data_IF_778931114085
#
_entry.id   IF_778931114085
#
_cell.length_a   1.000
_cell.length_b   1.000
_cell.length_c   1.000
_cell.angle_alpha   90.00
_cell.angle_beta   90.00
_cell.angle_gamma   90.00
#
_symmetry.space_group_name_H-M   'P 1'
#
loop_
_entity.id
_entity.type
_entity.pdbx_description
1 polymer ?
#
# COMPACT_ATOMS: atom_id res chain seq x y z
N UNK A 1 -14.14 10.37 -11.47
CA UNK A 1 -15.49 9.82 -12.10
C UNK A 1 -16.55 10.57 -12.85
N UNK A 2 -16.56 10.90 -13.81
CA UNK A 2 -17.91 10.91 -14.38
C UNK A 2 -19.03 9.65 -13.86
N UNK A 3 -19.06 9.38 -13.00
CA UNK A 3 -20.01 8.26 -12.01
C UNK A 3 -21.68 8.37 -12.48
N UNK A 4 -22.27 7.52 -12.61
CA UNK A 4 -23.68 6.97 -12.52
C UNK A 4 -23.92 8.06 -11.56
N UNK A 5 -25.39 8.73 -11.62
CA UNK A 5 -25.93 9.64 -10.47
C UNK A 5 -26.09 8.73 -9.43
N UNK A 6 -26.61 9.00 -8.08
CA UNK A 6 -27.05 8.25 -6.77
C UNK A 6 -27.80 7.40 -7.46
N UNK A 7 -28.57 6.06 -7.08
CA UNK A 7 -29.56 5.77 -7.46
C UNK A 7 -30.09 4.83 -6.05
N UNK A 8 -29.37 4.92 -4.95
CA UNK A 8 -29.60 4.24 -4.00
C UNK A 8 -28.38 3.43 -3.46
N UNK A 9 -27.14 2.84 -4.23
CA UNK A 9 -26.37 2.41 -4.14
C UNK A 9 -24.69 3.08 -4.90
N UNK A 10 -23.99 2.27 -4.11
CA UNK A 10 -22.71 2.66 -4.71
C UNK A 10 -22.11 2.00 -5.89
N UNK A 11 -22.30 0.42 -5.61
CA UNK A 11 -22.35 -0.16 -7.00
C UNK A 11 -23.21 -1.14 -7.60
N UNK A 12 -23.14 -1.12 -8.96
CA UNK A 12 -23.95 -2.37 -9.55
C UNK A 12 -22.93 -3.08 -10.29
N UNK A 13 -23.78 -4.59 -10.62
CA UNK A 13 -22.88 -5.42 -11.33
C UNK A 13 -23.16 -4.69 -12.97
N UNK A 14 -22.47 -4.37 -13.67
CA UNK A 14 -22.34 -4.16 -14.81
C UNK A 14 -22.94 -4.68 -16.15
N UNK A 15 -23.70 -4.39 -16.66
CA UNK A 15 -25.02 -5.70 -17.53
C UNK A 15 -24.01 -5.75 -18.81
N UNK A 16 -23.82 -6.84 -19.36
CA UNK A 16 -23.80 -7.49 -20.72
C UNK A 16 -21.99 -7.82 -20.63
N UNK A 17 -21.52 -7.52 -19.70
CA UNK A 17 -20.01 -7.95 -19.03
C UNK A 17 -20.23 -9.30 -18.33
N UNK A 18 -19.37 -10.28 -18.95
CA UNK A 18 -19.01 -11.29 -17.88
C UNK A 18 -18.17 -11.60 -17.05
N UNK A 19 -17.85 -11.98 -15.92
CA UNK A 19 -17.41 -11.90 -14.64
C UNK A 19 -16.42 -12.88 -15.14
N UNK A 20 -14.62 -13.11 -14.79
CA UNK A 20 -13.99 -13.48 -15.03
C UNK A 20 -12.71 -13.99 -14.00
N UNK A 21 -12.72 -15.73 -14.38
CA UNK A 21 -11.94 -16.08 -12.81
C UNK A 21 -10.42 -16.13 -13.49
N UNK A 22 -9.67 -15.83 -12.59
CA UNK A 22 -8.23 -16.02 -12.55
C UNK A 22 -7.45 -15.97 -11.50
N UNK A 23 -7.32 -17.96 -11.24
CA UNK A 23 -6.62 -18.10 -10.12
C UNK A 23 -7.84 -18.64 -8.94
N UNK A 24 -7.44 -17.85 -7.78
CA UNK A 24 -8.49 -17.84 -6.71
C UNK A 24 -9.29 -16.75 -6.66
N UNK A 25 -9.57 -15.61 -7.91
CA UNK A 25 -9.89 -14.32 -7.85
C UNK A 25 -11.12 -14.80 -9.33
N UNK A 26 -12.23 -14.53 -8.10
CA UNK A 26 -13.25 -13.37 -9.38
C UNK A 26 -13.49 -12.32 -9.59
N UNK A 27 -13.08 -11.73 -10.81
CA UNK A 27 -13.59 -10.27 -11.12
C UNK A 27 -14.48 -10.18 -12.28
N UNK A 28 -15.52 -9.48 -11.39
CA UNK A 28 -16.84 -8.64 -11.75
C UNK A 28 -16.68 -7.19 -11.91
N UNK A 29 -17.09 -6.95 -13.30
CA UNK A 29 -17.02 -5.76 -13.76
C UNK A 29 -18.64 -4.59 -12.95
N UNK A 30 -17.81 -3.77 -12.68
CA UNK A 30 -19.41 -3.02 -11.70
C UNK A 30 -18.77 -1.38 -12.13
N UNK A 31 -20.45 -0.86 -12.17
CA UNK A 31 -20.79 0.24 -12.28
C UNK A 31 -20.43 1.13 -11.32
N UNK A 32 -20.15 2.32 -11.13
CA UNK A 32 -19.76 2.74 -9.78
C UNK A 32 -20.36 4.33 -9.92
N UNK A 33 -21.08 4.47 -8.54
CA UNK A 33 -21.51 5.56 -8.32
C UNK A 33 -21.12 6.42 -7.23
N UNK A 34 -19.77 7.23 -7.90
CA UNK A 34 -19.13 8.23 -6.65
C UNK A 34 -19.97 9.05 -6.09
N UNK A 35 -21.49 9.90 -6.45
CA UNK A 35 -22.29 10.56 -6.07
C UNK A 35 -23.03 9.94 -5.10
N UNK A 36 -23.46 8.38 -4.95
CA UNK A 36 -23.92 7.57 -3.77
C UNK A 36 -22.82 8.08 -2.48
N UNK A 37 -21.08 7.91 -2.47
CA UNK A 37 -20.32 8.20 -1.92
C UNK A 37 -20.03 9.35 -1.36
N UNK A 38 -20.22 10.54 -2.28
CA UNK A 38 -20.32 11.57 -1.36
C UNK A 38 -21.61 12.28 -0.50
N UNK A 39 -23.04 11.48 -1.36
CA UNK A 39 -24.05 11.89 -0.04
C UNK A 39 -24.03 10.74 0.96
N UNK A 40 -22.79 9.85 1.06
CA UNK A 40 -22.61 8.93 1.88
C UNK A 40 -21.85 9.67 3.02
N UNK A 41 -21.39 11.27 3.03
CA UNK A 41 -20.14 11.82 3.70
C UNK A 41 -21.12 12.23 5.26
N UNK A 42 -20.93 11.86 6.40
CA UNK A 42 -21.64 12.51 7.50
C UNK A 42 -21.87 11.44 8.68
N UNK A 43 -21.75 12.04 10.09
CA UNK A 43 -21.94 11.13 10.87
C UNK A 43 -23.87 10.41 10.59
N UNK A 44 -23.58 8.96 10.83
CA UNK A 44 -24.54 8.13 10.47
C UNK A 44 -25.45 7.91 8.91
N UNK A 45 -24.63 8.50 7.67
CA UNK A 45 -24.44 8.19 6.94
C UNK A 45 -23.98 6.63 6.31
N UNK A 46 -24.89 6.14 5.10
CA UNK A 46 -24.13 4.81 5.04
C UNK A 46 -23.92 4.39 3.41
N UNK A 47 -22.78 4.12 3.21
CA UNK A 47 -22.60 3.73 1.41
C UNK A 47 -23.10 2.08 1.64
N UNK A 48 -23.94 1.71 0.35
CA UNK A 48 -24.65 0.76 0.60
C UNK A 48 -24.02 0.00 -1.03
N UNK A 49 -24.25 -1.11 -0.90
CA UNK A 49 -24.25 -2.05 -1.83
C UNK A 49 -24.61 -3.35 -2.48
N UNK A 50 -24.94 -3.22 -3.38
CA UNK A 50 -25.31 -5.34 -3.47
C UNK A 50 -24.37 -5.89 -4.15
N UNK A 51 -23.25 -6.68 -3.30
CA UNK A 51 -22.71 -7.95 -3.86
C UNK A 51 -22.88 -8.59 -4.77
N UNK A 52 -21.87 -9.55 -5.25
CA UNK A 52 -22.28 -10.78 -5.99
C UNK A 52 -22.77 -11.60 -5.62
N UNK A 53 -22.73 -12.37 -4.10
CA UNK A 53 -23.76 -13.21 -3.75
C UNK A 53 -25.14 -12.47 -3.77
N UNK A 54 -25.77 -11.40 -4.11
CA UNK A 54 -26.99 -10.55 -4.11
C UNK A 54 -27.14 -10.35 -2.41
N UNK A 55 -26.43 -10.55 -1.43
CA UNK A 55 -26.76 -9.75 -0.48
C UNK A 55 -26.10 -8.21 -0.46
N UNK A 56 -27.03 -7.83 0.34
CA UNK A 56 -26.96 -5.95 1.00
C UNK A 56 -25.67 -6.09 1.76
N UNK A 57 -24.81 -5.10 1.19
CA UNK A 57 -23.63 -4.43 2.20
C UNK A 57 -24.42 -3.16 2.78
N UNK A 58 -23.72 -2.62 4.03
CA UNK A 58 -23.98 -1.47 4.36
C UNK A 58 -22.65 -0.77 5.03
N UNK A 59 -22.31 -0.02 5.07
CA UNK A 59 -21.23 0.60 5.94
C UNK A 59 -21.30 1.91 6.21
N UNK A 60 -21.37 1.82 7.57
CA UNK A 60 -21.62 3.49 8.17
C UNK A 60 -20.07 4.00 8.41
N UNK A 61 -20.54 5.57 7.83
CA UNK A 61 -19.50 6.59 7.50
C UNK A 61 -18.70 6.31 9.23
N UNK A 62 -17.01 7.25 8.60
CA UNK A 62 -16.54 7.79 9.75
C UNK A 62 -15.41 8.74 9.58
N UNK A 63 -15.05 8.66 8.32
CA UNK A 63 -14.17 9.89 8.32
C UNK A 63 -14.04 9.75 6.30
N UNK A 64 -13.53 10.72 6.30
CA UNK A 64 -12.71 10.91 4.93
C UNK A 64 -11.54 11.75 4.23
N UNK A 65 -10.88 11.53 3.54
CA UNK A 65 -9.88 12.23 3.42
C UNK A 65 -9.62 13.02 2.04
N UNK A 66 -9.30 14.13 1.89
CA UNK A 66 -8.98 14.52 0.62
C UNK A 66 -7.48 15.05 -0.32
N UNK A 67 -7.02 15.03 -1.09
CA UNK A 67 -5.45 14.69 -1.71
C UNK A 67 -5.29 15.49 -2.26
N UNK A 68 -3.92 15.99 -2.61
CA UNK A 68 -3.50 17.25 -3.36
C UNK A 68 -4.05 17.05 -4.68
N UNK A 69 -4.00 16.03 -5.32
CA UNK A 69 -4.26 15.54 -6.71
C UNK A 69 -5.86 15.50 -6.72
N UNK A 70 -6.50 15.82 -6.02
CA UNK A 70 -8.00 15.85 -6.06
C UNK A 70 -9.22 14.23 -6.20
N UNK A 71 -8.42 13.50 -5.68
CA UNK A 71 -8.44 12.33 -5.70
C UNK A 71 -8.91 12.43 -3.88
N UNK A 72 -9.67 11.39 -3.18
CA UNK A 72 -10.64 11.53 -1.85
C UNK A 72 -10.84 9.91 -1.46
N UNK A 73 -10.56 9.80 -0.47
CA UNK A 73 -11.03 8.69 0.31
C UNK A 73 -11.68 8.72 1.27
N UNK A 74 -12.95 7.70 1.15
CA UNK A 74 -13.81 7.60 1.80
C UNK A 74 -13.51 6.21 2.67
N UNK A 75 -13.89 6.50 4.14
CA UNK A 75 -13.91 5.49 4.95
C UNK A 75 -14.84 5.19 6.23
N UNK A 76 -15.32 3.83 6.05
CA UNK A 76 -16.60 3.82 7.14
C UNK A 76 -16.15 2.25 7.50
N UNK A 77 -17.18 1.36 7.97
CA UNK A 77 -17.27 0.12 8.84
C UNK A 77 -18.35 -0.65 8.93
N UNK A 78 -18.52 -1.82 9.21
CA UNK A 78 -19.47 -2.80 9.01
C UNK A 78 -20.10 -2.42 10.51
N UNK A 79 -21.11 -1.74 10.91
CA UNK A 79 -22.08 -1.58 12.04
C UNK A 79 -21.89 -3.19 12.69
N UNK A 80 -21.36 -2.71 14.34
CA UNK A 80 -21.15 -3.26 15.29
C UNK A 80 -19.93 -4.38 15.72
N UNK A 81 -19.11 -4.03 14.25
CA UNK A 81 -17.61 -5.43 13.91
C UNK A 81 -16.93 -4.31 13.61
N UNK A 82 -16.46 -3.62 15.02
CA UNK A 82 -14.76 -3.35 14.80
C UNK A 82 -13.71 -3.94 14.17
N UNK A 83 -12.85 -3.14 13.40
CA UNK A 83 -12.08 -4.15 12.57
C UNK A 83 -12.31 -4.09 11.25
N UNK A 84 -13.40 -4.13 10.98
CA UNK A 84 -14.12 -4.70 9.60
C UNK A 84 -14.60 -3.49 8.71
N UNK A 85 -13.33 -2.46 8.40
CA UNK A 85 -13.41 -1.23 7.98
C UNK A 85 -13.54 -2.00 5.75
N UNK A 86 -13.75 -0.27 5.52
CA UNK A 86 -14.17 -0.29 4.30
C UNK A 86 -13.39 1.27 3.64
N UNK A 87 -12.03 1.12 2.93
CA UNK A 87 -11.83 2.28 2.43
C UNK A 87 -12.08 1.97 0.65
N UNK A 88 -12.42 3.17 0.47
CA UNK A 88 -12.44 3.51 -0.81
C UNK A 88 -11.97 4.73 -1.38
N UNK A 89 -10.89 4.83 -1.91
CA UNK A 89 -10.36 6.04 -2.85
C UNK A 89 -10.81 6.46 -4.24
N UNK A 90 -11.31 7.30 -4.68
CA UNK A 90 -11.50 7.90 -5.79
C UNK A 90 -10.75 8.83 -6.15
N UNK A 91 -10.42 9.16 -7.42
CA UNK A 91 -9.45 9.46 -8.21
C UNK A 91 -10.11 9.88 -9.47
N UNK A 92 -9.41 10.87 -10.48
CA UNK A 92 -10.12 11.24 -11.57
C UNK A 92 -10.50 10.13 -12.72
N UNK A 93 -9.79 9.55 -12.75
CA UNK A 93 -9.51 8.13 -13.37
C UNK A 93 -9.48 6.51 -13.01
N UNK A 94 -9.32 6.84 -11.65
CA UNK A 94 -9.37 5.07 -11.08
C UNK A 94 -10.47 4.97 -9.97
N UNK A 95 -10.90 4.19 -9.39
CA UNK A 95 -11.04 3.76 -7.93
C UNK A 95 -10.88 2.79 -7.66
N UNK A 96 -9.91 2.85 -6.36
CA UNK A 96 -9.66 1.56 -5.52
C UNK A 96 -10.17 1.60 -4.13
N UNK A 97 -10.35 0.27 -3.46
CA UNK A 97 -10.97 -0.10 -2.18
C UNK A 97 -10.57 -1.14 -2.23
N UNK A 98 -10.56 -1.15 -0.46
CA UNK A 98 -10.70 -2.78 0.29
C UNK A 98 -12.21 -2.33 0.97
N UNK A 99 -12.36 -3.52 0.93
CA UNK A 99 -14.43 -3.93 1.47
C UNK A 99 -14.41 -4.98 2.26
N UNK A 100 -14.95 -4.14 3.67
CA UNK A 100 -15.11 -5.27 4.69
C UNK A 100 -16.01 -6.60 3.85
N UNK A 101 -15.83 -7.56 4.23
CA UNK A 101 -17.15 -8.74 4.35
C UNK A 101 -17.81 -9.48 5.44
N UNK A 102 -17.28 -9.04 6.76
CA UNK A 102 -17.61 -9.52 8.18
C UNK A 102 -16.49 -10.91 8.16
N UNK A 103 -16.55 -11.12 10.00
CA UNK A 103 -15.93 -12.27 9.80
C UNK A 103 -14.33 -12.60 9.59
N UNK A 104 -14.13 -13.61 8.89
CA UNK A 104 -12.76 -14.10 8.12
C UNK A 104 -12.64 -13.70 7.25
N UNK A 105 -14.14 -13.60 6.60
CA UNK A 105 -13.88 -13.36 4.92
C UNK A 105 -12.75 -12.87 4.13
N UNK A 106 -12.16 -12.81 3.54
CA UNK A 106 -11.34 -11.95 2.57
C UNK A 106 -11.86 -10.60 1.83
N UNK A 107 -11.58 -9.43 1.81
CA UNK A 107 -12.01 -8.33 1.66
C UNK A 107 -12.20 -8.54 0.12
N UNK A 108 -13.44 -7.60 0.18
CA UNK A 108 -13.21 -7.83 -1.69
C UNK A 108 -12.43 -6.22 -1.93
N UNK A 109 -12.00 -6.61 -3.33
CA UNK A 109 -11.28 -5.30 -3.46
C UNK A 109 -12.17 -4.79 -5.16
N UNK A 110 -11.89 -3.33 -4.52
CA UNK A 110 -12.49 -2.48 -6.04
C UNK A 110 -11.06 -1.92 -6.62
N UNK A 111 -11.23 -2.27 -7.74
CA UNK A 111 -10.11 -1.68 -8.51
C UNK A 111 -10.12 -1.27 -9.97
N UNK A 112 -9.69 -0.20 -10.68
CA UNK A 112 -9.82 0.29 -12.19
C UNK A 112 -8.91 -0.49 -12.84
N UNK A 113 -9.49 -1.24 -13.75
CA UNK A 113 -8.50 -2.08 -15.19
C UNK A 113 -9.00 -1.32 -16.13
N UNK A 114 -7.89 -1.53 -17.47
CA UNK A 114 -8.79 -0.73 -18.62
C UNK A 114 -10.06 0.02 -18.59
N UNK A 115 -9.56 1.60 -17.52
CA UNK A 115 -10.80 2.40 -17.63
C UNK A 115 -11.91 2.40 -17.07
N UNK A 116 -12.23 1.03 -16.04
CA UNK A 116 -13.12 0.14 -16.07
C UNK A 116 -13.06 -0.44 -14.32
N UNK A 117 -14.14 -0.09 -13.20
CA UNK A 117 -14.16 -0.68 -11.71
C UNK A 117 -14.66 -1.96 -12.17
N UNK A 118 -13.66 -2.54 -11.75
CA UNK A 118 -14.20 -4.04 -11.17
C UNK A 118 -13.82 -4.67 -9.69
N UNK A 119 -15.05 -5.22 -9.22
CA UNK A 119 -15.11 -6.07 -8.03
C UNK A 119 -14.07 -7.21 -7.71
N UNK A 120 -13.05 -7.47 -7.49
CA UNK A 120 -12.30 -9.05 -7.37
C UNK A 120 -12.69 -9.67 -6.35
N UNK A 121 -13.26 -10.66 -6.04
CA UNK A 121 -13.64 -11.42 -4.99
C UNK A 121 -12.50 -12.56 -4.76
N UNK A 122 -12.16 -12.91 -3.82
CA UNK A 122 -11.22 -14.21 -3.19
C UNK A 122 -11.51 -14.85 -3.05
N UNK A 123 -11.26 -16.87 -3.41
CA UNK A 123 -12.30 -18.08 -2.73
C UNK A 123 -11.09 -18.05 -1.79
N UNK A 124 -11.21 -18.41 -0.34
CA UNK A 124 -10.53 -18.28 0.55
C UNK A 124 -9.88 -20.02 0.72
N UNK A 125 -10.36 -20.54 0.00
CA UNK A 125 -9.94 -22.11 0.34
C UNK A 125 -8.81 -22.28 -1.20
N UNK A 126 -8.62 -21.63 -2.25
CA UNK A 126 -7.62 -21.40 -3.45
C UNK A 126 -6.63 -20.41 -2.68
N UNK A 127 -7.03 -19.25 -1.80
CA UNK A 127 -5.97 -18.67 -1.35
C UNK A 127 -4.91 -19.41 -0.57
N UNK A 128 -5.95 -19.98 0.22
CA UNK A 128 -5.27 -20.85 1.14
C UNK A 128 -4.12 -22.09 0.60
N UNK A 129 -4.06 -22.51 -0.75
CA UNK A 129 -3.09 -23.04 -1.61
C UNK A 129 -2.27 -22.15 -1.66
N UNK A 130 -2.40 -20.48 -2.13
CA UNK A 130 -1.01 -20.25 -2.39
C UNK A 130 -0.01 -19.30 -1.13
N UNK A 131 -1.11 -19.28 -0.25
CA UNK A 131 -0.07 -19.54 1.54
C UNK A 131 0.99 -19.98 1.19
N UNK A 132 1.54 -20.78 0.73
CA UNK A 132 3.32 -21.38 0.56
C UNK A 132 4.35 -20.74 -0.05
N UNK A 133 4.32 -20.03 -1.37
CA UNK A 133 4.77 -19.13 -1.72
C UNK A 133 5.07 -17.66 -0.52
N UNK A 134 4.53 -17.55 0.05
CA UNK A 134 4.56 -16.10 1.12
C UNK A 134 5.45 -16.88 2.37
N UNK A 135 5.54 -17.82 2.24
CA UNK A 135 5.81 -18.40 3.73
C UNK A 135 7.15 -19.05 3.83
N UNK A 136 8.13 -18.98 3.12
CA UNK A 136 9.46 -19.12 2.92
C UNK A 136 10.32 -18.87 4.20
N UNK A 137 10.45 -19.48 5.26
CA UNK A 137 11.03 -18.54 6.86
C UNK A 137 12.60 -18.12 5.87
N UNK A 138 12.93 -18.19 4.97
CA UNK A 138 14.32 -17.73 4.48
C UNK A 138 14.27 -16.12 4.17
N UNK A 139 13.16 -16.22 3.69
CA UNK A 139 12.34 -14.70 2.79
C UNK A 139 12.01 -14.16 4.18
N UNK A 140 12.59 -13.49 4.55
CA UNK A 140 12.17 -12.43 5.19
C UNK A 140 11.68 -11.04 4.56
N UNK A 141 10.40 -10.25 4.78
CA UNK A 141 10.00 -9.05 4.29
C UNK A 141 11.02 -7.67 5.12
N UNK A 142 11.86 -8.04 6.30
CA UNK A 142 12.42 -7.17 6.90
C UNK A 142 13.88 -7.93 6.96
N UNK A 143 14.87 -6.66 6.36
CA UNK A 143 16.17 -6.83 6.32
C UNK A 143 16.78 -6.47 7.80
N UNK A 144 17.82 -6.58 8.49
CA UNK A 144 18.67 -6.24 9.14
C UNK A 144 19.72 -4.98 8.40
N UNK A 145 20.24 -3.95 9.01
CA UNK A 145 21.11 -2.80 8.75
C UNK A 145 22.35 -3.69 8.98
N UNK A 146 23.12 -3.18 7.81
CA UNK A 146 24.94 -3.51 8.03
C UNK A 146 25.10 -2.79 9.17
N UNK A 147 25.93 -3.38 9.93
CA UNK A 147 26.79 -2.61 10.82
C UNK A 147 27.52 -1.51 9.97
N UNK A 148 27.53 -0.38 10.90
CA UNK A 148 28.01 1.15 10.37
C UNK A 148 29.51 0.83 10.71
N UNK A 149 30.31 0.87 9.68
CA UNK A 149 31.79 1.19 10.08
C UNK A 149 31.93 2.25 11.22
N UNK A 150 32.46 2.23 11.96
CA UNK A 150 32.78 3.12 12.97
C UNK A 150 33.59 4.38 11.93
N UNK A 151 31.99 5.53 12.27
CA UNK A 151 32.87 7.33 11.63
C UNK A 151 33.35 7.16 13.28
N UNK A 152 34.32 7.37 13.12
CA UNK A 152 35.58 7.60 14.01
C UNK A 152 34.59 8.67 14.95
N UNK A 153 34.67 8.29 15.95
CA UNK A 153 34.38 9.07 17.61
C UNK A 153 34.67 10.25 17.83
N UNK A 154 33.63 10.78 16.63
CA UNK A 154 33.83 12.56 17.58
C UNK A 154 32.85 13.04 18.16
N UNK A 155 32.39 12.18 19.90
CA UNK A 155 31.51 12.05 20.90
C UNK A 155 30.58 12.97 20.86
N UNK A 156 29.17 11.90 20.71
CA UNK A 156 28.61 13.00 21.10
C UNK A 156 27.56 11.50 22.29
N UNK A 157 27.79 11.84 23.63
CA UNK A 157 27.39 10.96 24.35
C UNK A 157 25.59 11.13 24.81
N UNK A 158 24.95 10.56 24.24
CA UNK A 158 23.38 10.72 24.37
C UNK A 158 23.63 10.26 26.13
N UNK A 159 22.65 11.50 26.41
CA UNK A 159 22.38 11.72 27.77
C UNK A 159 21.26 10.45 28.00
N UNK A 160 21.81 9.67 28.72
CA UNK A 160 20.83 8.65 29.00
C UNK A 160 19.52 9.20 30.28
N UNK A 161 18.43 9.22 30.44
CA UNK A 161 17.45 9.82 31.38
C UNK A 161 16.94 11.05 31.01
N UNK A 162 15.58 10.87 29.94
CA UNK A 162 14.44 11.23 30.12
C UNK A 162 13.57 10.38 30.33
N UNK A 163 12.42 11.03 31.78
CA UNK A 163 11.40 10.61 32.24
C UNK A 163 10.63 10.57 30.90
N UNK A 164 9.77 9.58 30.79
CA UNK A 164 8.64 9.54 29.66
C UNK A 164 7.53 9.56 30.90
N UNK A 165 6.82 11.27 30.54
CA UNK A 165 6.29 11.71 31.22
C UNK A 165 4.79 11.52 30.22
N UNK A 166 3.92 11.17 30.58
CA UNK A 166 2.27 10.54 29.85
C UNK A 166 2.43 11.96 28.88
N UNK A 167 2.65 11.86 27.50
CA UNK A 167 2.62 13.08 27.25
C UNK A 167 0.90 12.83 26.47
N UNK A 168 0.29 13.84 26.74
CA UNK A 168 -1.05 13.92 25.44
C UNK A 168 -0.29 13.63 24.21
N UNK A 169 -1.71 12.44 23.81
CA UNK A 169 -1.18 11.81 22.78
C UNK A 169 -1.40 12.63 21.34
N UNK A 170 0.15 13.55 21.32
CA UNK A 170 0.47 14.55 19.72
C UNK A 170 0.47 13.71 18.96
N UNK A 171 -0.74 13.40 17.99
CA UNK A 171 -0.12 12.73 16.46
C UNK A 171 1.11 12.91 16.10
N UNK A 172 1.75 11.77 15.67
CA UNK A 172 3.37 11.99 14.86
C UNK A 172 2.91 11.96 13.48
N UNK A 173 3.34 12.97 12.99
CA UNK A 173 3.42 12.92 11.32
C UNK A 173 4.92 12.29 10.78
N UNK A 174 4.68 11.41 10.02
CA UNK A 174 5.81 10.56 9.21
C UNK A 174 5.66 11.11 7.92
N UNK A 175 6.66 11.52 7.19
CA UNK A 175 6.36 12.53 5.95
C UNK A 175 7.16 10.95 4.94
N UNK A 176 6.14 10.67 3.75
CA UNK A 176 7.09 9.66 3.25
C UNK A 176 7.10 10.54 1.00
N UNK A 177 7.92 10.32 0.85
CA UNK A 177 8.44 10.56 -0.32
C UNK A 177 8.30 8.62 -1.30
N UNK A 178 7.38 8.59 -2.33
CA UNK A 178 7.11 7.70 -3.33
C UNK A 178 7.66 7.86 -4.67
N UNK A 179 8.46 6.59 -4.61
CA UNK A 179 8.95 6.49 -6.22
C UNK A 179 7.98 5.38 -6.71
N UNK A 180 7.50 5.69 -7.91
CA UNK A 180 6.57 4.51 -8.52
C UNK A 180 7.60 4.22 -10.08
N UNK A 181 7.54 2.59 -10.36
CA UNK A 181 8.15 2.76 -11.71
C UNK A 181 7.27 2.37 -12.97
N UNK A 182 7.71 2.62 -13.98
CA UNK A 182 6.87 2.87 -15.32
C UNK A 182 5.83 1.80 -15.53
N UNK A 183 6.37 0.60 -14.68
CA UNK A 183 5.57 -0.58 -15.42
C UNK A 183 4.28 -0.67 -14.04
N UNK A 184 4.55 -0.26 -12.91
CA UNK A 184 3.63 0.28 -12.19
C UNK A 184 2.23 1.13 -12.55
N UNK A 185 3.02 2.54 -12.95
CA UNK A 185 2.27 3.25 -13.75
C UNK A 185 0.69 2.85 -15.16
N UNK A 186 2.15 2.02 -15.88
CA UNK A 186 1.33 1.57 -16.71
C UNK A 186 0.32 0.47 -16.45
N UNK A 187 0.97 -1.00 -15.49
CA UNK A 187 -0.16 -1.89 -15.12
C UNK A 187 -1.30 -1.24 -14.44
N UNK A 188 -1.41 -0.26 -13.98
CA UNK A 188 -3.03 0.57 -13.90
C UNK A 188 -3.58 1.41 -14.57
N UNK A 189 -2.85 1.78 -15.93
CA UNK A 189 -3.38 2.67 -16.83
C UNK A 189 -2.84 4.34 -17.25
N UNK A 190 -1.79 4.38 -16.15
CA UNK A 190 -0.99 5.37 -16.49
C UNK A 190 -0.99 6.41 -14.93
N UNK A 191 -0.73 7.40 -15.10
CA UNK A 191 0.48 8.17 -13.68
C UNK A 191 -0.66 8.65 -12.92
N UNK A 192 -1.96 9.33 -13.52
CA UNK A 192 -2.77 9.54 -12.91
C UNK A 192 -3.74 8.18 -11.65
N UNK A 193 -3.87 7.37 -12.33
CA UNK A 193 -4.48 6.03 -11.73
C UNK A 193 -3.22 5.39 -10.61
N UNK A 194 -1.89 5.62 -10.92
CA UNK A 194 -0.99 5.16 -10.11
C UNK A 194 -0.78 5.87 -8.79
N UNK A 195 -1.62 7.55 -9.29
CA UNK A 195 -1.23 8.79 -7.78
C UNK A 195 -2.79 8.01 -6.78
N UNK A 196 -3.72 8.09 -7.50
CA UNK A 196 -4.84 7.50 -6.91
C UNK A 196 -4.54 6.54 -5.82
N UNK A 197 -3.83 5.31 -6.69
CA UNK A 197 -3.58 4.07 -6.00
C UNK A 197 -1.98 4.48 -4.52
N UNK A 198 -1.71 4.80 -4.85
CA UNK A 198 -0.56 5.58 -4.16
C UNK A 198 -1.30 5.91 -2.82
N UNK A 199 -2.88 7.56 -2.98
CA UNK A 199 -3.30 7.72 -2.33
C UNK A 199 -3.89 6.84 -1.16
N UNK A 200 -4.21 5.20 -2.01
CA UNK A 200 -5.44 4.34 -1.67
C UNK A 200 -4.30 3.70 -0.53
N UNK A 201 -3.46 3.41 -0.73
CA UNK A 201 -2.61 2.80 0.16
C UNK A 201 -2.15 3.55 1.65
N UNK A 202 -1.61 4.53 1.00
CA UNK A 202 -1.83 5.80 2.43
C UNK A 202 -2.72 5.54 3.33
N UNK A 203 -4.05 5.59 2.73
CA UNK A 203 -4.92 5.59 3.62
C UNK A 203 -5.37 4.25 4.56
N UNK A 204 -5.09 3.20 3.79
CA UNK A 204 -4.85 1.94 4.08
C UNK A 204 -4.38 1.78 5.32
N UNK A 205 -2.62 2.36 5.28
CA UNK A 205 -1.65 2.30 6.26
C UNK A 205 -1.98 3.37 7.83
N UNK A 206 -2.67 4.44 7.14
CA UNK A 206 -2.85 5.56 7.96
C UNK A 206 -4.28 5.15 9.15
N UNK A 207 -5.30 4.14 8.42
CA UNK A 207 -6.25 3.18 9.45
C UNK A 207 -5.74 2.33 10.39
N UNK A 208 -4.77 1.15 9.28
CA UNK A 208 -4.29 0.28 10.57
C UNK A 208 -3.58 1.34 11.78
N UNK A 209 -2.71 2.07 11.37
CA UNK A 209 -2.58 3.30 12.69
C UNK A 209 -3.14 3.72 13.32
N UNK A 210 -4.61 4.09 13.42
CA UNK A 210 -5.61 4.31 14.23
C UNK A 210 -6.13 3.15 14.66
N UNK A 211 -6.22 2.01 13.93
CA UNK A 211 -6.87 1.08 14.73
C UNK A 211 -5.89 0.32 15.91
N UNK A 212 -4.67 0.72 15.36
CA UNK A 212 -3.54 0.23 16.48
C UNK A 212 -3.20 1.04 17.56
N UNK A 213 -4.23 2.54 17.46
CA UNK A 213 -3.89 3.34 18.45
C UNK A 213 -2.41 3.96 18.62
N UNK A 214 -1.51 3.95 17.57
CA UNK A 214 0.13 4.38 17.63
C UNK A 214 0.12 6.21 17.69
N UNK A 215 -1.12 6.81 17.54
CA UNK A 215 -0.25 8.08 16.89
C UNK A 215 0.18 8.11 15.80
N UNK A 216 0.34 7.47 15.28
CA UNK A 216 1.16 7.93 14.34
C UNK A 216 0.11 8.24 12.84
N UNK A 217 0.82 9.25 11.88
CA UNK A 217 -0.16 9.36 10.53
C UNK A 217 1.07 9.78 9.33
N UNK A 218 0.64 9.03 8.60
CA UNK A 218 1.69 9.06 7.14
C UNK A 218 1.30 10.07 6.20
N UNK A 219 1.89 11.01 6.10
CA UNK A 219 1.53 11.88 4.61
C UNK A 219 2.50 11.63 3.66
N UNK A 220 1.96 11.63 2.44
CA UNK A 220 2.67 11.62 0.99
C UNK A 220 3.37 13.01 0.86
N UNK A 221 4.59 13.24 0.90
CA UNK A 221 5.63 14.65 0.66
C UNK A 221 5.69 15.23 -1.07
N UNK A 222 5.62 13.97 -1.39
CA UNK A 222 5.83 14.05 -3.16
C UNK A 222 5.80 12.62 -3.65
N UNK A 223 5.35 12.58 -4.90
CA UNK A 223 5.37 11.20 -5.88
C UNK A 223 5.61 11.53 -6.91
N UNK A 224 6.77 10.56 -7.72
CA UNK A 224 7.67 10.71 -8.75
C UNK A 224 7.92 9.45 -9.36
N UNK A 225 8.08 9.66 -10.45
CA UNK A 225 8.71 8.41 -11.32
C UNK A 225 10.08 8.05 -11.29
N UNK A 226 10.27 6.55 -11.13
CA UNK A 226 11.31 5.85 -11.59
C UNK A 226 12.12 4.98 -12.39
N UNK A 227 12.63 5.44 -13.19
CA UNK A 227 13.19 4.24 -14.44
C UNK A 227 13.75 3.23 -13.81
N UNK A 228 13.55 2.36 -12.93
CA UNK A 228 14.00 0.66 -13.07
C UNK A 228 13.43 -0.22 -12.89
N UNK A 229 13.53 -1.52 -13.64
CA UNK A 229 13.00 -2.47 -13.97
C UNK A 229 12.56 -3.10 -12.42
N UNK A 230 10.95 -3.41 -13.61
CA UNK A 230 10.43 -4.43 -12.66
C UNK A 230 10.85 -5.76 -11.97
N UNK A 231 11.61 -6.54 -13.19
CA UNK A 231 11.74 -7.94 -13.21
C UNK A 231 12.90 -7.79 -12.16
N UNK A 232 13.11 -7.74 -11.06
CA UNK A 232 13.96 -8.04 -10.47
C UNK A 232 13.55 -8.40 -9.32
N UNK A 233 14.27 -9.10 -7.58
CA UNK A 233 13.77 -9.28 -6.60
C UNK A 233 13.36 -8.03 -5.78
N UNK A 234 12.81 -7.75 -4.76
CA UNK A 234 12.74 -6.52 -4.01
C UNK A 234 13.71 -6.57 -3.27
N UNK A 235 14.38 -7.77 -2.94
CA UNK A 235 16.26 -7.16 -2.41
C UNK A 235 16.93 -6.63 -2.89
N UNK A 236 17.35 -7.04 -4.37
CA UNK A 236 17.74 -6.07 -5.01
C UNK A 236 17.88 -4.82 -5.48
N UNK A 237 16.39 -4.96 -5.36
CA UNK A 237 15.97 -3.14 -5.23
C UNK A 237 16.12 -2.46 -4.86
N UNK A 238 16.11 -3.03 -3.20
CA UNK A 238 16.06 -2.46 -1.93
C UNK A 238 17.64 -2.05 -2.00
N UNK A 239 18.71 -3.14 -2.80
CA UNK A 239 19.82 -3.10 -1.97
C UNK A 239 20.37 -1.43 -3.07
N UNK A 240 20.22 -1.76 -4.48
CA UNK A 240 20.39 -0.58 -5.43
C UNK A 240 19.22 0.87 -4.82
N UNK A 241 18.93 0.89 -4.13
CA UNK A 241 18.12 2.01 -4.07
C UNK A 241 18.70 2.76 -2.82
N UNK A 242 19.50 1.91 -1.63
CA UNK A 242 20.45 2.03 -0.71
C UNK A 242 21.54 2.51 -0.58
N UNK A 243 22.38 1.57 -1.97
CA UNK A 243 23.61 1.22 -1.70
C UNK A 243 24.51 0.63 -0.96
N UNK A 244 23.51 -0.83 -1.03
CA UNK A 244 23.86 -1.88 -0.09
C UNK A 244 24.16 -3.17 -1.03
N UNK A 245 25.49 -3.61 -0.98
CA UNK A 245 25.37 -5.23 -1.67
C UNK A 245 25.52 -6.23 -0.15
N UNK A 246 24.14 -6.77 -0.10
CA UNK A 246 23.69 -7.88 0.89
C UNK A 246 24.36 -8.93 0.61
N UNK A 247 24.63 -9.05 -0.69
CA UNK A 247 25.36 -10.86 -0.58
C UNK A 247 26.94 -10.58 -0.25
N UNK A 248 27.60 -9.29 -0.69
CA UNK A 248 28.98 -9.17 -0.06
C UNK A 248 29.08 -8.31 1.19
N UNK A 249 27.70 -7.83 1.80
CA UNK A 249 27.15 -7.44 3.28
C UNK A 249 28.38 -6.55 3.27
N UNK A 250 28.27 -5.13 1.75
CA UNK A 250 29.41 -4.15 1.96
C UNK A 250 28.33 -2.67 1.56
N UNK A 251 28.96 -1.86 1.68
CA UNK A 251 28.61 -0.76 1.08
C UNK A 251 28.68 -0.31 -0.03
N UNK A 252 27.91 -0.02 -1.19
CA UNK A 252 28.46 0.36 -2.43
C UNK A 252 27.67 1.72 -3.13
N UNK A 253 27.99 2.24 -4.10
CA UNK A 253 26.95 3.32 -4.86
C UNK A 253 25.84 2.86 -5.19
N UNK A 254 24.83 3.89 -4.79
CA UNK A 254 23.58 3.00 -4.79
C UNK A 254 23.06 3.57 -6.75
N UNK A 255 22.79 2.64 -7.14
CA UNK A 255 22.13 2.63 -8.91
C UNK A 255 21.58 4.05 -8.94
N UNK A 256 22.28 4.43 -10.17
CA UNK A 256 21.97 5.83 -10.60
C UNK A 256 20.71 6.16 -11.13
N UNK A 257 19.95 5.00 -11.64
CA UNK A 257 18.46 4.79 -11.64
C UNK A 257 17.37 5.76 -10.35
N UNK A 258 17.80 5.68 -8.87
CA UNK A 258 17.18 6.40 -7.64
C UNK A 258 18.06 7.44 -7.86
N UNK A 259 18.94 8.09 -8.47
CA UNK A 259 19.89 9.65 -8.16
C UNK A 259 18.63 10.69 -7.93
N UNK A 260 18.09 10.83 -8.72
CA UNK A 260 16.75 11.92 -8.71
C UNK A 260 15.79 11.42 -7.21
N UNK A 261 15.26 10.84 -7.25
CA UNK A 261 14.49 10.16 -6.00
C UNK A 261 15.31 10.16 -4.37
N UNK A 262 16.58 9.72 -4.05
CA UNK A 262 17.26 10.24 -3.29
C UNK A 262 17.57 11.63 -2.94
N UNK A 263 17.73 12.39 -4.22
CA UNK A 263 17.72 14.27 -3.72
C UNK A 263 16.63 14.81 -3.84
N UNK A 264 15.31 14.21 -3.86
CA UNK A 264 14.24 14.37 -4.01
C UNK A 264 13.44 14.21 -2.45
N UNK A 265 14.61 13.10 -1.47
CA UNK A 265 14.24 12.65 -0.25
C UNK A 265 14.45 13.88 0.77
N UNK A 266 15.73 14.63 0.26
CA UNK A 266 16.51 15.69 0.86
C UNK A 266 15.88 17.21 0.34
N UNK A 267 15.29 17.23 -0.81
CA UNK A 267 14.12 18.47 -1.30
C UNK A 267 13.01 18.29 -0.23
N UNK A 268 12.44 17.57 0.04
CA UNK A 268 11.07 17.61 0.33
C UNK A 268 11.37 17.01 2.10
N UNK A 269 12.38 16.94 2.33
CA UNK A 269 12.58 16.57 4.07
C UNK A 269 11.73 15.19 4.54
N UNK A 270 11.62 14.58 3.75
CA UNK A 270 10.91 13.25 3.69
C UNK A 270 11.87 12.18 4.72
N UNK A 271 10.93 11.71 6.00
CA UNK A 271 11.64 10.69 7.16
C UNK A 271 11.49 9.20 6.42
N UNK A 272 10.90 8.69 5.34
CA UNK A 272 10.85 7.76 5.14
C UNK A 272 10.28 7.91 3.34
N UNK A 273 11.07 6.77 2.21
CA UNK A 273 10.84 6.49 1.12
C UNK A 273 10.64 5.37 0.62
N UNK A 274 9.60 4.83 0.00
CA UNK A 274 8.86 4.33 -0.60
C UNK A 274 8.85 3.54 -2.27
N UNK A 275 9.53 2.31 -2.81
CA UNK A 275 8.86 2.50 -4.02
C UNK A 275 8.56 1.47 -4.47
N UNK A 276 7.11 1.91 -4.66
CA UNK A 276 6.25 1.59 -6.06
C UNK A 276 6.57 0.34 -7.32
N UNK A 277 5.99 -1.16 -7.50
CA UNK A 277 6.96 -1.42 -8.30
C UNK A 277 5.64 -2.04 -9.20
N UNK A 278 5.35 -2.44 -10.29
CA UNK A 278 4.46 -3.52 -10.47
C UNK A 278 5.10 -5.01 -10.30
N UNK A 279 3.84 -5.90 -9.96
CA UNK A 279 4.18 -7.21 -9.05
C UNK A 279 5.03 -8.16 -10.52
N UNK A 280 5.41 -8.94 -10.60
CA UNK A 280 5.96 -10.05 -11.54
C UNK A 280 6.53 -10.89 -10.40
N UNK A 281 5.84 -12.22 -10.43
CA UNK A 281 6.33 -13.57 -10.41
C UNK A 281 7.14 -14.67 -11.53
N UNK A 282 7.76 -15.36 -10.81
CA UNK A 282 8.30 -15.44 -9.57
C UNK A 282 9.59 -14.09 -9.13
N UNK A 283 9.60 -13.33 -10.36
CA UNK A 283 10.97 -12.61 -9.85
C UNK A 283 11.33 -11.36 -8.59
N UNK A 284 10.02 -11.12 -8.35
CA UNK A 284 10.07 -10.08 -7.08
C UNK A 284 10.47 -11.05 -5.51
N UNK A 285 9.90 -12.08 -5.91
CA UNK A 285 10.33 -12.67 -4.39
C UNK A 285 9.24 -12.87 -3.42
N UNK A 286 8.75 -11.31 -2.92
CA UNK A 286 8.06 -11.30 -2.46
C UNK A 286 7.34 -9.73 -2.66
N UNK A 287 6.23 -9.67 -1.45
CA UNK A 287 5.28 -8.28 -1.98
C UNK A 287 5.96 -7.29 -1.74
N UNK A 288 6.98 -7.08 -0.64
CA UNK A 288 7.09 -6.07 -0.53
C UNK A 288 8.60 -6.59 0.54
N UNK A 289 9.59 -5.32 0.85
CA UNK A 289 10.82 -5.44 1.77
C UNK A 289 11.22 -4.12 2.29
N UNK A 290 11.49 -3.84 3.66
CA UNK A 290 11.83 -2.51 4.29
C UNK A 290 13.34 -3.33 5.07
N UNK A 291 14.31 -2.37 5.34
CA UNK A 291 15.24 -2.10 6.21
C UNK A 291 14.17 -2.07 7.66
N UNK A 292 14.97 -2.86 8.57
CA UNK A 292 14.33 -3.13 9.63
C UNK A 292 15.32 -2.00 10.67
N UNK A 293 14.09 -0.89 11.18
CA UNK A 293 15.27 0.32 11.97
C UNK A 293 15.26 -0.08 13.48
N UNK A 294 16.34 0.08 13.64
CA UNK A 294 16.61 -0.11 15.53
C UNK A 294 16.19 -2.02 15.73
N UNK A 295 16.29 -2.60 14.49
CA UNK A 295 16.28 -3.82 14.83
C UNK A 295 17.56 -4.47 15.86
N UNK A 296 17.18 -5.26 16.35
CA UNK A 296 18.35 -6.23 17.35
C UNK A 296 18.10 -5.97 18.91
N UNK A 297 17.17 -5.46 19.17
CA UNK A 297 16.65 -4.76 20.49
C UNK A 297 17.99 -2.99 20.86
N UNK A 298 18.47 -2.29 19.46
CA UNK A 298 19.06 -0.81 19.86
C UNK A 298 17.81 -0.04 19.43
N UNK A 299 17.92 0.72 20.63
CA UNK A 299 17.54 2.21 19.76
C UNK A 299 17.91 2.71 18.47
N UNK A 300 16.88 2.88 17.93
CA UNK A 300 17.21 4.06 16.67
C UNK A 300 17.73 5.13 16.81
N UNK A 301 19.01 4.88 15.92
CA UNK A 301 19.89 6.77 16.05
C UNK A 301 19.88 7.30 15.29
N UNK A 302 19.21 8.38 14.93
CA UNK A 302 18.52 8.87 13.99
C UNK A 302 19.54 9.22 12.57
N UNK A 303 21.20 9.86 12.95
CA UNK A 303 22.31 9.80 11.99
C UNK A 303 22.60 8.68 11.22
N UNK A 304 22.50 7.31 12.25
CA UNK A 304 22.63 6.50 11.35
C UNK A 304 21.56 5.21 10.90
N UNK A 305 20.30 5.63 11.23
CA UNK A 305 19.64 5.07 10.69
C UNK A 305 18.47 5.64 9.69
N UNK A 306 18.38 6.95 9.47
CA UNK A 306 18.20 7.65 8.05
C UNK A 306 18.91 6.82 7.00
N UNK A 307 19.71 6.61 7.31
CA UNK A 307 20.22 5.89 5.82
C UNK A 307 19.48 4.52 5.26
N UNK A 308 18.75 4.10 6.34
CA UNK A 308 17.85 2.88 5.97
C UNK A 308 16.14 3.10 5.92
N UNK A 309 16.39 4.13 6.14
CA UNK A 309 14.54 4.71 5.99
C UNK A 309 14.08 4.67 4.42
N UNK A 310 14.06 3.16 4.11
CA UNK A 310 13.73 2.83 2.74
C UNK A 310 12.97 1.90 2.66
N UNK A 311 11.93 1.43 1.75
CA UNK A 311 11.27 -0.03 1.60
C UNK A 311 11.32 0.19 -0.08
N UNK A 312 10.34 -1.03 -0.48
CA UNK A 312 10.41 -1.47 -1.88
C UNK A 312 9.10 -2.45 -1.62
N UNK A 313 7.90 -2.17 -2.39
CA UNK A 313 7.03 -2.50 -2.61
C UNK A 313 6.31 -3.10 -3.69
N UNK A 314 5.68 -3.63 -4.22
CA UNK A 314 5.32 -4.59 -5.20
C UNK A 314 3.46 -4.34 -5.03
N UNK A 315 3.13 -4.19 -6.06
CA UNK A 315 1.69 -4.38 -6.32
C UNK A 315 1.52 -4.88 -7.56
N UNK A 316 -0.19 -5.09 -7.51
CA UNK A 316 -0.85 -6.08 -8.62
C UNK A 316 -0.50 -7.73 -8.52
N UNK A 317 -0.83 -8.07 -9.87
CA UNK A 317 -1.13 -9.77 -9.95
C UNK A 317 0.14 -9.91 -11.06
N UNK A 318 0.26 -11.35 -11.02
CA UNK A 318 1.30 -11.90 -12.06
C UNK A 318 0.81 -13.62 -12.26
N UNK A 319 0.93 -14.05 -13.15
CA UNK A 319 1.29 -15.52 -13.20
C UNK A 319 2.40 -15.96 -13.36
N UNK A 320 3.07 -17.03 -12.41
CA UNK A 320 4.25 -17.52 -12.63
C UNK A 320 4.46 -18.98 -13.23
N UNK A 321 5.16 -18.73 -14.14
CA UNK A 321 5.36 -19.51 -15.68
C UNK A 321 5.49 -21.18 -15.18
N UNK A 322 5.96 -21.12 -14.02
CA UNK A 322 6.65 -22.43 -13.38
C UNK A 322 6.08 -23.13 -12.82
N UNK A 323 5.13 -22.58 -12.28
CA UNK A 323 3.29 -23.53 -11.64
C UNK A 323 2.23 -23.02 -12.63
N UNK A 324 1.89 -22.10 -13.52
CA UNK A 324 0.67 -21.86 -13.87
C UNK A 324 -0.20 -21.01 -12.87
N UNK A 325 0.35 -20.67 -12.09
CA UNK A 325 -0.67 -19.97 -10.73
C UNK A 325 -0.72 -18.38 -11.19
N UNK A 326 -2.27 -18.13 -10.42
CA UNK A 326 -1.99 -16.57 -10.58
C UNK A 326 -1.54 -15.62 -8.66
N UNK A 327 -0.41 -14.71 -8.88
CA UNK A 327 -0.22 -14.73 -7.57
C UNK A 327 -0.50 -13.04 -7.80
N UNK A 328 -1.25 -12.47 -6.43
CA UNK A 328 -1.43 -10.81 -6.04
C UNK A 328 -0.42 -10.67 -5.21
N UNK A 329 0.45 -9.54 -5.03
CA UNK A 329 0.70 -8.43 -3.92
C UNK A 329 -0.27 -7.37 -4.10
N UNK A 330 -1.49 -7.01 -3.12
CA UNK A 330 -2.00 -5.79 -2.84
C UNK A 330 -2.24 -5.67 -1.75
N UNK A 331 -2.31 -4.30 -1.33
CA UNK A 331 -3.38 -3.97 0.30
C UNK A 331 -1.71 -4.39 1.24
N UNK A 332 -0.62 -5.03 1.11
CA UNK A 332 0.08 -5.11 1.97
C UNK A 332 1.34 -4.21 2.29
N UNK A 333 0.62 -2.91 1.92
CA UNK A 333 1.72 -2.31 1.93
C UNK A 333 2.14 -1.85 3.27
#
# INVERSE_FOLDING_TARGET
HAGLPDNGTLLAVAKGVRSQKRGAYLWSPVELSEAHALDAIGPGQHIVFTGTDGLQHSFEYQRHAEHEDGSWTWVGRLPGEPGQETIITFGDRAVFGSIAQGGDAPNLRLTTRDGRPWLVEADAGELATLAKWFTDPEESDARLPLPHAPRGAAGMRAKAGGQILPEAQTSTTIDVLVGFTSGFAQGLGGTSQAQTRINHLIEVGNQAHLNAETGVQLRIVHAMSVNYADATSNNKTLDALTGVDSDRKVYVDPDPAFADLRAARETYKADLVTVLRKFNAPENDSCGVAWLNGGGGTAIIPEDDEFYGYSVVSDGSDVDESDDKTYFCRDEA
#
